data_IF_744242185199
#
_entry.id   IF_744242185199
#
_cell.length_a   1.000
_cell.length_b   1.000
_cell.length_c   1.000
_cell.angle_alpha   90.00
_cell.angle_beta   90.00
_cell.angle_gamma   90.00
#
_symmetry.space_group_name_H-M   'P 1'
#
loop_
_entity.id
_entity.type
_entity.pdbx_description
1 polymer ?
#
# COMPACT_ATOMS: atom_id res chain seq x y z
N UNK A 1 10.61 -18.64 10.01
CA UNK A 1 12.42 -18.65 9.70
C UNK A 1 13.09 -17.89 8.91
N UNK A 2 14.49 -17.48 9.15
CA UNK A 2 14.89 -17.28 8.05
C UNK A 2 15.79 -17.91 7.58
N UNK A 3 16.31 -18.14 6.25
CA UNK A 3 17.17 -18.63 5.64
C UNK A 3 18.83 -18.54 6.34
N UNK A 4 19.45 -19.56 6.32
CA UNK A 4 21.13 -19.44 6.75
C UNK A 4 21.95 -20.19 5.90
N UNK A 5 22.77 -18.92 5.74
CA UNK A 5 23.79 -20.09 4.92
C UNK A 5 24.58 -21.17 5.43
N UNK A 6 24.36 -22.03 4.49
CA UNK A 6 25.47 -23.69 4.54
C UNK A 6 26.69 -23.72 4.80
N UNK A 7 27.23 -22.60 3.83
CA UNK A 7 28.53 -22.72 3.41
C UNK A 7 28.56 -23.83 2.16
N UNK A 8 27.62 -24.49 2.20
CA UNK A 8 27.62 -25.25 0.61
C UNK A 8 27.40 -25.17 -0.46
N UNK A 9 27.51 -25.11 -1.41
CA UNK A 9 27.18 -24.56 -3.17
C UNK A 9 27.14 -25.22 -3.84
N UNK A 10 26.17 -24.74 -4.63
CA UNK A 10 26.14 -25.54 -6.14
C UNK A 10 26.19 -24.87 -7.60
N UNK A 11 26.06 -25.18 -8.49
CA UNK A 11 26.31 -24.47 -9.62
C UNK A 11 24.92 -24.55 -10.22
N UNK A 12 24.24 -23.72 -11.03
CA UNK A 12 22.99 -24.91 -11.68
C UNK A 12 23.37 -23.56 -12.86
N UNK A 13 23.75 -24.32 -14.37
CA UNK A 13 23.59 -23.60 -15.65
C UNK A 13 22.48 -22.64 -16.14
N UNK A 14 22.39 -21.39 -16.27
CA UNK A 14 20.82 -20.84 -16.36
C UNK A 14 21.46 -19.44 -17.71
N UNK A 15 20.19 -19.36 -18.18
CA UNK A 15 20.41 -17.88 -18.95
C UNK A 15 19.88 -16.54 -18.47
N UNK A 16 19.31 -16.61 -17.80
CA UNK A 16 18.57 -15.98 -16.77
C UNK A 16 18.62 -16.23 -15.19
N UNK A 17 18.91 -14.88 -14.13
CA UNK A 17 18.54 -14.64 -12.87
C UNK A 17 17.51 -14.33 -12.08
N UNK A 18 16.30 -14.46 -11.60
CA UNK A 18 15.35 -13.36 -11.42
C UNK A 18 15.36 -13.34 -10.21
N UNK A 19 15.67 -12.22 -8.93
CA UNK A 19 15.97 -12.55 -7.60
C UNK A 19 14.90 -12.30 -7.32
N UNK A 20 14.04 -12.94 -6.15
CA UNK A 20 12.60 -13.30 -5.38
C UNK A 20 13.02 -13.38 -4.17
N UNK A 21 14.10 -12.72 -3.47
CA UNK A 21 14.16 -12.85 -1.70
C UNK A 21 13.60 -12.51 -0.91
N UNK A 22 12.94 -11.57 -1.15
CA UNK A 22 11.96 -10.73 -0.15
C UNK A 22 11.75 -9.39 -0.48
N UNK A 23 11.43 -8.17 0.38
CA UNK A 23 10.78 -7.17 -0.21
C UNK A 23 11.57 -6.58 1.56
N UNK A 24 12.45 -5.20 1.21
CA UNK A 24 12.34 -4.24 1.92
C UNK A 24 11.87 -3.13 2.15
N UNK A 25 11.59 -2.23 3.21
CA UNK A 25 10.55 -1.34 2.79
C UNK A 25 11.60 0.16 2.76
N UNK A 26 11.19 1.07 1.41
CA UNK A 26 12.26 2.28 1.73
C UNK A 26 11.73 3.28 2.70
N UNK A 27 12.82 4.03 2.83
CA UNK A 27 12.52 4.85 3.84
C UNK A 27 11.86 6.10 3.47
N UNK A 28 11.01 6.03 4.25
CA UNK A 28 9.79 7.85 4.08
C UNK A 28 10.81 9.03 4.80
N UNK A 29 11.09 9.94 3.98
CA UNK A 29 11.66 11.34 4.59
C UNK A 29 11.54 12.17 5.23
N UNK A 30 12.01 12.14 6.52
CA UNK A 30 10.89 12.85 7.69
C UNK A 30 10.28 11.54 8.85
N UNK A 31 10.38 10.40 8.78
CA UNK A 31 10.24 9.63 9.46
C UNK A 31 11.58 8.59 10.16
N UNK A 32 11.28 8.59 11.23
CA UNK A 32 12.48 7.30 11.70
C UNK A 32 12.27 6.54 11.62
N UNK A 33 13.37 5.87 10.88
CA UNK A 33 14.11 4.17 10.11
C UNK A 33 14.60 3.45 10.51
N UNK A 34 14.66 2.16 10.62
CA UNK A 34 15.14 1.38 11.40
C UNK A 34 15.92 0.61 10.32
N UNK A 35 17.35 0.57 9.36
CA UNK A 35 17.56 -0.08 8.73
C UNK A 35 17.84 -1.23 8.54
N UNK A 36 18.19 -2.14 9.80
CA UNK A 36 18.77 -3.26 10.08
C UNK A 36 17.61 -4.42 9.90
N UNK A 37 16.10 -3.92 10.29
CA UNK A 37 14.71 -4.61 9.88
C UNK A 37 14.05 -4.13 9.04
N UNK A 38 14.50 -3.17 8.11
CA UNK A 38 13.69 -2.48 6.90
C UNK A 38 12.21 -1.98 7.38
N UNK A 39 12.08 -1.46 8.15
CA UNK A 39 10.59 -0.60 9.27
C UNK A 39 10.76 0.62 9.34
N UNK A 40 9.83 1.29 9.73
CA UNK A 40 9.66 2.61 10.37
C UNK A 40 10.20 2.45 12.18
N UNK A 41 10.50 3.07 12.85
CA UNK A 41 10.83 3.23 14.49
C UNK A 41 9.44 3.31 14.89
N UNK A 42 8.95 2.88 15.86
CA UNK A 42 7.38 3.05 16.55
C UNK A 42 7.04 2.42 17.59
N UNK A 43 6.25 2.60 18.22
CA UNK A 43 5.88 2.50 19.41
C UNK A 43 4.17 1.81 19.39
N UNK A 44 4.21 0.32 19.06
CA UNK A 44 3.24 -0.54 18.21
C UNK A 44 1.79 0.85 17.10
N UNK A 45 2.87 0.57 16.64
CA UNK A 45 2.53 1.29 15.49
C UNK A 45 2.56 2.85 15.22
N UNK A 46 2.80 3.72 16.71
CA UNK A 46 2.84 5.09 16.77
C UNK A 46 3.92 5.30 16.30
N UNK A 47 4.30 6.59 15.48
CA UNK A 47 5.41 7.08 15.28
C UNK A 47 6.04 8.45 15.56
N UNK A 48 4.76 9.23 15.76
CA UNK A 48 4.97 10.44 16.30
C UNK A 48 3.84 10.63 16.63
N UNK A 49 3.45 12.03 16.97
CA UNK A 49 2.05 12.60 17.07
C UNK A 49 1.10 13.05 15.98
N UNK A 50 0.25 12.50 15.40
CA UNK A 50 -0.52 12.42 14.24
C UNK A 50 -0.52 11.39 12.98
N UNK A 51 1.36 10.43 13.77
CA UNK A 51 1.97 9.36 12.55
C UNK A 51 2.20 8.00 13.28
N UNK A 52 1.49 7.40 12.32
CA UNK A 52 1.11 6.09 12.58
C UNK A 52 1.24 5.17 11.01
N UNK A 53 2.15 3.66 11.47
CA UNK A 53 2.57 2.82 10.70
C UNK A 53 1.04 1.44 10.80
N UNK A 54 1.39 1.21 9.99
CA UNK A 54 0.42 -0.20 9.13
C UNK A 54 1.23 -1.03 8.46
N UNK A 55 0.97 -2.09 8.73
CA UNK A 55 1.08 -3.28 7.83
C UNK A 55 3.27 -3.51 7.85
N UNK A 56 3.56 -3.68 6.39
CA UNK A 56 4.56 -4.27 6.21
C UNK A 56 5.72 -3.44 6.57
N UNK A 57 5.57 -1.81 6.36
CA UNK A 57 6.47 -0.53 6.87
C UNK A 57 6.73 -0.44 8.25
N UNK A 58 5.55 -1.21 9.31
CA UNK A 58 5.22 -1.39 10.44
C UNK A 58 6.52 -2.57 11.18
N UNK A 59 6.59 -4.05 10.58
CA UNK A 59 6.74 -4.84 10.93
C UNK A 59 7.08 -5.79 9.83
N UNK A 60 7.47 -5.55 9.01
CA UNK A 60 8.83 -6.15 7.89
C UNK A 60 7.69 -6.82 6.75
N UNK A 61 8.03 -7.24 6.01
CA UNK A 61 7.37 -8.16 4.73
C UNK A 61 6.77 -9.25 4.75
N UNK A 62 6.34 -9.50 6.32
CA UNK A 62 5.82 -10.73 6.87
C UNK A 62 4.13 -11.20 6.60
N UNK A 63 3.41 -12.23 6.83
CA UNK A 63 2.04 -12.47 6.73
C UNK A 63 1.55 -12.81 5.19
N UNK A 64 0.33 -12.84 5.21
CA UNK A 64 -0.55 -12.81 4.18
C UNK A 64 -1.44 -11.52 4.04
N UNK A 65 -2.06 -11.37 3.20
CA UNK A 65 -2.96 -10.09 2.81
C UNK A 65 -3.69 -10.23 4.08
N UNK A 66 -4.46 -11.12 4.58
CA UNK A 66 -5.52 -10.97 6.13
C UNK A 66 -4.72 -10.66 6.92
N UNK A 67 -3.47 -10.62 7.71
CA UNK A 67 -3.04 -10.25 8.09
C UNK A 67 -2.33 -8.54 8.86
N UNK A 68 -3.06 -7.76 7.60
CA UNK A 68 -2.59 -6.54 7.35
C UNK A 68 -4.24 -5.96 7.96
N UNK A 69 -5.30 -6.38 8.26
CA UNK A 69 -6.74 -5.93 8.40
C UNK A 69 -6.26 -6.00 10.15
N UNK A 70 -5.93 -6.58 10.95
CA UNK A 70 -6.09 -5.61 12.68
C UNK A 70 -4.94 -4.79 12.76
N UNK A 71 -3.99 -5.07 11.94
CA UNK A 71 -3.01 -3.46 12.05
C UNK A 71 -3.61 -2.40 11.85
N UNK A 72 -4.40 -2.38 10.82
CA UNK A 72 -5.22 -1.33 10.43
C UNK A 72 -6.18 -0.97 11.51
N UNK A 73 -7.16 -1.67 12.00
CA UNK A 73 -8.08 -2.18 13.12
C UNK A 73 -7.28 -0.93 14.23
N UNK A 74 -5.89 -1.83 14.80
CA UNK A 74 -5.13 -1.35 15.97
C UNK A 74 -5.28 0.68 15.36
N UNK A 75 -4.40 0.92 14.53
CA UNK A 75 -4.48 2.07 14.34
C UNK A 75 -5.56 3.01 14.46
N UNK A 76 -6.41 2.50 13.51
CA UNK A 76 -7.51 3.16 14.01
C UNK A 76 -8.18 3.69 15.46
N UNK A 77 -8.03 2.40 16.01
CA UNK A 77 -8.49 2.55 17.59
C UNK A 77 -7.24 3.93 18.05
N UNK A 78 -6.42 3.37 17.50
CA UNK A 78 -5.35 4.60 18.63
C UNK A 78 -5.56 6.37 17.71
N UNK A 79 -6.00 5.92 16.53
CA UNK A 79 -6.15 7.47 16.10
C UNK A 79 -7.31 7.85 16.49
N UNK A 80 -8.50 7.36 16.96
CA UNK A 80 -9.80 7.74 18.13
C UNK A 80 -9.15 8.15 19.53
N UNK A 81 -8.41 7.33 19.69
CA UNK A 81 -7.89 7.68 21.04
C UNK A 81 -7.03 8.95 21.46
N UNK A 82 -6.58 9.43 20.36
CA UNK A 82 -5.23 10.09 20.03
C UNK A 82 -5.84 11.32 19.38
N UNK A 83 -6.37 11.45 18.87
CA UNK A 83 -7.36 12.95 18.04
C UNK A 83 -8.69 13.26 18.64
N UNK A 84 -8.47 14.33 19.26
CA UNK A 84 -9.33 15.56 19.33
C UNK A 84 -10.53 15.89 18.09
N UNK A 85 -11.39 16.21 18.74
CA UNK A 85 -12.39 16.62 17.55
C UNK A 85 -11.64 18.13 17.37
N UNK A 86 -11.91 18.27 16.15
CA UNK A 86 -11.42 19.76 15.43
C UNK A 86 -12.69 20.49 14.60
N UNK A 87 -12.30 21.29 14.57
CA UNK A 87 -13.56 22.49 13.66
C UNK A 87 -12.85 22.68 12.57
N UNK A 88 -12.15 21.66 12.01
CA UNK A 88 -11.33 21.52 10.44
C UNK A 88 -12.50 21.06 9.69
N UNK A 89 -13.14 21.47 8.37
CA UNK A 89 -14.08 21.26 7.55
C UNK A 89 -14.35 19.97 6.92
N UNK A 90 -12.76 19.08 7.10
CA UNK A 90 -13.33 17.71 6.55
C UNK A 90 -13.62 17.22 5.21
N UNK A 91 -13.49 16.12 4.93
CA UNK A 91 -14.24 15.61 3.47
C UNK A 91 -14.78 16.91 2.78
N UNK A 92 -15.74 18.08 3.50
CA UNK A 92 -16.41 19.13 2.48
C UNK A 92 -15.19 19.79 2.06
N UNK A 93 -14.21 20.26 2.78
CA UNK A 93 -13.11 21.35 2.28
C UNK A 93 -12.18 21.12 1.49
N UNK A 94 -11.49 19.74 1.91
CA UNK A 94 -11.00 18.92 1.06
C UNK A 94 -11.90 18.74 -0.44
N UNK A 95 -12.82 18.11 -0.88
CA UNK A 95 -13.23 18.59 -1.84
C UNK A 95 -13.29 19.93 -2.61
N UNK A 96 -13.73 20.87 -1.97
CA UNK A 96 -13.77 22.23 -2.82
C UNK A 96 -12.36 22.41 -2.78
N UNK A 97 -11.53 22.14 -2.04
CA UNK A 97 -10.25 22.44 -2.83
C UNK A 97 -9.54 21.37 -3.91
N UNK A 98 -9.89 20.30 -3.97
CA UNK A 98 -9.31 19.73 -5.06
C UNK A 98 -9.98 20.00 -6.14
N UNK A 99 -11.17 20.74 -6.29
CA UNK A 99 -12.12 21.03 -7.22
C UNK A 99 -11.69 22.45 -7.80
N UNK A 100 -11.12 23.58 -6.89
CA UNK A 100 -10.86 24.67 -6.97
C UNK A 100 -8.96 24.43 -8.04
N UNK A 101 -8.25 23.27 -7.93
CA UNK A 101 -7.32 23.18 -7.87
C UNK A 101 -6.92 22.26 -9.76
N UNK A 102 -8.60 22.18 -10.06
CA UNK A 102 -8.71 21.17 -11.57
C UNK A 102 -8.17 19.63 -11.54
N UNK A 103 -8.29 19.52 -9.68
CA UNK A 103 -7.95 17.68 -9.47
C UNK A 103 -9.08 16.56 -9.94
N UNK A 104 -8.71 16.03 -10.70
CA UNK A 104 -9.82 14.99 -11.43
C UNK A 104 -9.08 13.83 -10.00
N UNK A 105 -11.09 13.95 -9.15
CA UNK A 105 -10.88 12.64 -8.61
C UNK A 105 -11.73 11.50 -9.21
N UNK A 106 -11.32 10.34 -8.41
CA UNK A 106 -12.07 9.09 -9.02
C UNK A 106 -12.94 8.74 -8.19
N UNK A 107 -14.01 8.18 -8.06
CA UNK A 107 -14.81 8.05 -7.03
C UNK A 107 -14.77 6.40 -6.72
N UNK A 108 -15.39 5.86 -5.42
CA UNK A 108 -15.51 4.00 -5.68
C UNK A 108 -17.36 4.19 -7.35
N UNK A 109 -17.61 4.78 -7.50
CA UNK A 109 -18.55 4.43 -8.90
C UNK A 109 -17.82 4.85 -9.66
N UNK A 110 -16.06 5.04 -9.75
CA UNK A 110 -15.62 5.54 -11.23
C UNK A 110 -14.58 4.07 -11.09
N UNK A 111 -14.01 3.93 -10.18
CA UNK A 111 -13.70 2.83 -10.09
C UNK A 111 -14.40 1.08 -10.25
N UNK A 112 -15.31 1.21 -10.07
CA UNK A 112 -16.52 0.47 -10.25
C UNK A 112 -16.36 -0.23 -12.02
N UNK A 113 -16.76 1.00 -12.80
CA UNK A 113 -16.56 1.29 -14.29
C UNK A 113 -15.38 0.75 -14.79
N UNK A 114 -14.24 1.32 -14.00
CA UNK A 114 -13.20 0.68 -14.55
C UNK A 114 -12.97 -1.00 -14.10
N UNK A 115 -13.30 -1.32 -13.07
CA UNK A 115 -13.30 -2.78 -12.54
C UNK A 115 -14.22 -4.08 -13.95
N UNK A 116 -15.49 -3.21 -13.86
CA UNK A 116 -16.81 -3.90 -15.00
C UNK A 116 -16.06 -3.35 -16.32
N UNK A 117 -14.99 -2.68 -17.07
CA UNK A 117 -14.01 -2.76 -17.84
C UNK A 117 -12.98 -3.81 -18.22
N UNK A 118 -12.59 -3.90 -17.21
CA UNK A 118 -11.20 -4.81 -16.97
C UNK A 118 -12.27 -6.49 -17.08
N UNK A 119 -12.85 -6.48 -16.34
CA UNK A 119 -13.88 -7.42 -16.67
C UNK A 119 -14.55 -8.04 -18.13
N UNK A 120 -14.97 -7.09 -18.39
CA UNK A 120 -15.40 -7.10 -19.95
C UNK A 120 -14.85 -7.47 -20.99
N UNK A 121 -13.54 -6.77 -20.94
CA UNK A 121 -12.20 -6.96 -21.55
C UNK A 121 -11.49 -8.10 -21.74
N UNK A 122 -11.95 -9.16 -21.13
CA UNK A 122 -11.65 -10.15 -20.45
C UNK A 122 -11.11 -11.09 -22.01
N UNK A 123 -10.70 -12.26 -21.96
CA UNK A 123 -10.78 -13.38 -22.95
C UNK A 123 -10.06 -14.75 -22.46
N UNK A 124 -10.83 -15.44 -22.96
CA UNK A 124 -10.05 -17.15 -22.46
C UNK A 124 -10.46 -17.60 -21.35
N UNK A 125 -11.33 -17.26 -20.34
CA UNK A 125 -10.91 -17.92 -19.20
C UNK A 125 -10.17 -16.94 -18.18
N UNK A 126 -9.73 -16.11 -18.49
CA UNK A 126 -9.27 -15.01 -17.84
C UNK A 126 -9.93 -14.28 -17.06
N UNK A 127 -10.21 -14.53 -15.67
CA UNK A 127 -10.90 -13.09 -14.53
C UNK A 127 -11.16 -12.07 -15.15
N UNK A 128 -10.13 -11.21 -15.33
CA UNK A 128 -9.71 -9.78 -15.97
C UNK A 128 -8.68 -9.48 -16.77
N UNK A 129 -8.98 -8.63 -17.92
CA UNK A 129 -7.52 -7.80 -18.78
C UNK A 129 -7.56 -6.46 -17.95
N UNK A 130 -6.55 -6.60 -16.70
CA UNK A 130 -5.82 -5.29 -15.73
C UNK A 130 -5.40 -4.33 -17.00
N UNK A 131 -5.87 -3.14 -16.81
CA UNK A 131 -5.28 -1.81 -17.55
C UNK A 131 -4.42 -1.77 -16.81
N UNK A 132 -3.07 -1.23 -17.86
CA UNK A 132 -1.09 -1.43 -17.11
C UNK A 132 -1.20 0.08 -16.62
N UNK A 133 -2.06 0.94 -17.68
CA UNK A 133 -1.48 2.53 -17.00
C UNK A 133 -2.66 3.12 -16.28
N UNK A 134 -2.00 4.36 -15.81
CA UNK A 134 -3.24 5.18 -15.03
C UNK A 134 -3.90 5.87 -15.92
N UNK A 135 -3.52 6.37 -17.23
CA UNK A 135 -4.23 6.75 -18.12
C UNK A 135 -5.06 6.19 -18.95
N UNK A 136 -4.97 4.91 -19.22
CA UNK A 136 -6.14 3.59 -19.78
C UNK A 136 -6.77 3.74 -18.70
N UNK A 137 -6.55 3.60 -17.41
CA UNK A 137 -7.78 3.83 -16.06
C UNK A 137 -9.10 4.86 -16.54
N UNK A 138 -7.91 5.87 -16.38
CA UNK A 138 -8.50 7.12 -16.72
C UNK A 138 -9.66 7.41 -17.92
N UNK A 139 -9.23 6.69 -18.54
CA UNK A 139 -9.70 6.99 -20.36
C UNK A 139 -11.00 5.79 -20.57
N UNK A 140 -11.01 4.77 -19.76
CA UNK A 140 -12.25 3.97 -19.24
C UNK A 140 -13.63 4.66 -19.08
N UNK A 141 -13.43 5.90 -18.11
CA UNK A 141 -13.91 6.92 -17.75
C UNK A 141 -14.69 7.83 -18.02
N UNK A 142 -14.32 7.79 -19.65
CA UNK A 142 -14.85 8.95 -20.72
C UNK A 142 -15.57 8.44 -21.39
#
# INVERSE_FOLDING_TARGET
GRALGTGKFFEIECGLVVAAIGYYSIPVKGVPFDNDNGIVKHIDGRIDEGVYAVGWIKRGPTGVIGTNKPDGVIAAKQIIEDTKESEKLGRIALTSMLKERNVRIVTYQDWQKIDEAEMTAASNQAPRKKFVTVKEMISALD
#
